data_IF_081460052712
#
_entry.id   IF_081460052712
#
_cell.length_a   1.000
_cell.length_b   1.000
_cell.length_c   1.000
_cell.angle_alpha   90.00
_cell.angle_beta   90.00
_cell.angle_gamma   90.00
#
_symmetry.space_group_name_H-M   'P 1'
#
loop_
_entity.id
_entity.type
_entity.pdbx_description
1 polymer ?
#
# COMPACT_ATOMS: atom_id res chain seq x y z
N UNK A 1 -1.26 -1.80 -0.33
CA UNK A 1 -2.51 -1.74 -0.90
C UNK A 1 -2.24 -2.22 -2.09
N UNK A 2 -3.16 -3.19 -2.60
CA UNK A 2 -3.26 -3.33 -4.45
C UNK A 2 -5.26 -3.64 -4.71
N UNK A 3 -5.37 -3.81 -6.08
CA UNK A 3 -6.60 -4.08 -6.18
C UNK A 3 -6.65 -4.82 -7.16
N UNK A 4 -7.72 -6.03 -7.39
CA UNK A 4 -8.01 -6.96 -8.77
C UNK A 4 -8.95 -5.97 -9.44
N UNK A 5 -8.09 -5.31 -11.00
CA UNK A 5 -8.81 -4.97 -11.88
C UNK A 5 -8.66 -5.56 -13.46
N UNK A 6 -9.61 -6.46 -13.90
CA UNK A 6 -9.66 -6.83 -15.24
C UNK A 6 -8.74 -8.42 -14.65
N UNK A 7 -8.71 -8.95 -13.91
CA UNK A 7 -8.01 -10.18 -13.60
C UNK A 7 -6.39 -9.90 -13.17
N UNK A 8 -6.23 -8.33 -13.21
CA UNK A 8 -4.92 -8.57 -12.90
C UNK A 8 -4.48 -7.83 -11.17
N UNK A 9 -3.64 -8.30 -10.81
CA UNK A 9 -3.30 -7.11 -9.65
C UNK A 9 -3.14 -6.00 -9.59
N UNK A 10 -3.51 -4.69 -9.48
CA UNK A 10 -2.71 -3.23 -9.74
C UNK A 10 -2.25 -3.02 -7.95
N UNK A 11 -1.34 -2.61 -8.17
CA UNK A 11 -0.81 -1.90 -6.62
C UNK A 11 -1.30 -0.78 -7.04
N UNK A 12 -1.52 0.22 -5.65
CA UNK A 12 -2.55 1.44 -5.99
C UNK A 12 -1.87 2.04 -4.43
N UNK A 13 -1.18 1.62 -3.42
CA UNK A 13 -0.85 2.21 -2.45
C UNK A 13 0.56 1.54 -1.71
N UNK A 14 1.27 2.25 -1.32
CA UNK A 14 2.61 1.24 -0.30
C UNK A 14 2.08 1.81 1.11
N UNK A 15 2.22 0.74 1.83
CA UNK A 15 2.48 0.68 3.27
C UNK A 15 3.35 1.14 3.84
N UNK A 16 2.85 2.41 4.96
CA UNK A 16 3.59 3.51 5.36
C UNK A 16 3.40 3.11 7.16
N UNK A 17 1.82 2.52 7.71
CA UNK A 17 2.39 2.26 8.91
C UNK A 17 0.89 1.36 9.52
N UNK A 18 1.65 0.61 10.42
CA UNK A 18 -0.11 0.36 11.12
C UNK A 18 -0.37 -0.38 12.29
N UNK A 19 -1.14 -0.79 12.78
CA UNK A 19 -1.19 -1.07 14.27
C UNK A 19 -0.08 -2.74 14.52
N UNK A 20 0.17 -2.65 15.49
CA UNK A 20 1.11 -3.54 15.83
C UNK A 20 0.63 -4.84 16.44
N UNK A 21 1.04 -6.10 15.10
CA UNK A 21 0.90 -7.49 15.37
C UNK A 21 1.50 -8.02 16.30
N UNK A 22 2.51 -7.45 17.02
CA UNK A 22 2.78 -8.02 18.16
C UNK A 22 2.11 -8.04 19.72
N UNK A 23 0.46 -7.39 20.04
CA UNK A 23 0.16 -7.31 20.76
C UNK A 23 -1.38 -8.07 20.42
N UNK A 24 -1.03 -8.74 19.82
CA UNK A 24 -2.59 -10.23 19.07
C UNK A 24 -2.88 -10.88 20.06
N UNK A 25 -2.06 -11.13 21.19
CA UNK A 25 -1.81 -12.10 22.02
C UNK A 25 -2.83 -11.28 23.20
N UNK A 26 -2.91 -10.04 23.08
CA UNK A 26 -3.57 -9.07 24.01
C UNK A 26 -5.28 -9.45 24.06
N UNK A 27 -6.61 -9.78 24.55
CA UNK A 27 -7.99 -10.27 24.39
C UNK A 27 -8.48 -9.06 23.86
N UNK A 28 -7.70 -7.95 23.90
CA UNK A 28 -8.37 -6.42 23.55
C UNK A 28 -8.23 -5.94 22.16
N UNK A 29 -7.04 -6.78 21.84
CA UNK A 29 -6.33 -5.94 21.08
C UNK A 29 -6.76 -6.24 19.27
N UNK A 30 -7.49 -5.23 18.66
CA UNK A 30 -8.35 -5.62 17.31
C UNK A 30 -7.09 -4.54 16.92
N UNK A 31 -5.94 -4.95 15.63
CA UNK A 31 -5.34 -3.99 14.74
C UNK A 31 -6.57 -3.45 13.58
N UNK A 32 -7.14 -2.07 13.69
CA UNK A 32 -8.11 -1.69 13.11
C UNK A 32 -7.66 -0.50 12.10
N UNK A 33 -6.30 0.05 12.23
CA UNK A 33 -5.51 0.78 11.33
C UNK A 33 -4.60 0.39 10.78
N UNK A 34 -4.36 0.74 9.36
CA UNK A 34 -3.31 0.76 8.38
C UNK A 34 -3.07 1.85 7.21
N UNK A 35 -2.22 2.75 7.43
CA UNK A 35 -2.04 3.71 6.67
C UNK A 35 -0.89 3.62 5.43
N UNK A 36 -1.37 4.08 4.05
CA UNK A 36 -0.77 3.67 2.90
C UNK A 36 -0.14 4.91 1.99
N UNK A 37 0.96 5.42 1.47
CA UNK A 37 1.08 6.29 0.67
C UNK A 37 0.54 5.98 -0.61
N UNK A 38 0.03 6.49 -1.41
CA UNK A 38 -0.23 6.32 -2.99
C UNK A 38 0.75 6.49 -3.63
N UNK A 39 0.59 5.35 -4.85
CA UNK A 39 1.62 4.84 -5.70
C UNK A 39 1.40 6.28 -6.83
N UNK A 40 0.26 6.91 -7.23
CA UNK A 40 -0.09 7.62 -7.58
C UNK A 40 0.45 9.09 -7.40
N UNK A 41 0.50 9.22 -6.31
CA UNK A 41 1.32 10.70 -5.71
C UNK A 41 2.86 10.33 -5.95
N UNK A 42 3.76 9.26 -6.19
CA UNK A 42 4.78 8.79 -6.17
C UNK A 42 5.15 8.86 -8.11
N UNK A 43 4.19 8.96 -8.62
CA UNK A 43 4.39 8.54 -10.13
C UNK A 43 5.68 9.15 -10.99
N UNK A 44 6.26 10.24 -10.81
CA UNK A 44 7.15 10.79 -11.29
C UNK A 44 8.40 10.40 -10.59
N UNK A 45 8.88 10.06 -9.28
CA UNK A 45 9.57 9.19 -8.92
C UNK A 45 9.68 7.92 -9.02
N UNK A 46 9.02 7.18 -9.25
CA UNK A 46 8.79 5.80 -9.69
C UNK A 46 9.13 5.71 -11.31
N UNK A 47 9.02 7.03 -12.05
CA UNK A 47 9.20 6.28 -13.61
C UNK A 47 10.67 6.85 -13.61
N UNK A 48 11.23 7.86 -12.85
CA UNK A 48 12.57 8.56 -12.77
C UNK A 48 13.28 7.15 -12.42
N UNK A 49 12.93 6.16 -11.42
CA UNK A 49 13.60 5.14 -11.00
C UNK A 49 13.91 3.46 -11.69
N UNK A 50 12.87 3.89 -12.22
CA UNK A 50 12.57 2.55 -12.71
C UNK A 50 12.35 2.25 -14.26
N UNK A 51 12.20 3.82 -14.70
CA UNK A 51 11.58 3.85 -16.52
C UNK A 51 10.68 3.31 -16.89
N UNK A 52 9.80 2.84 -15.69
CA UNK A 52 8.05 2.52 -15.98
C UNK A 52 7.33 3.96 -15.67
N UNK A 53 6.31 4.39 -16.87
CA UNK A 53 5.64 5.36 -17.11
C UNK A 53 4.57 4.73 -16.32
N UNK A 54 4.05 5.14 -14.99
CA UNK A 54 2.33 4.01 -14.86
C UNK A 54 1.78 5.36 -15.60
N UNK A 55 0.34 4.55 -16.29
CA UNK A 55 -0.99 5.08 -16.48
C UNK A 55 -1.94 6.19 -15.68
N UNK A 56 -1.39 7.47 -16.10
CA UNK A 56 -2.33 8.29 -15.13
C UNK A 56 -3.83 8.66 -15.19
#
# INVERSE_FOLDING_TARGET
>A
MAQLDDGRWVVLGIHVLSHFCHHLDIKYYEPSKQAHTSVALHAADIARFTGFFLPM
#
